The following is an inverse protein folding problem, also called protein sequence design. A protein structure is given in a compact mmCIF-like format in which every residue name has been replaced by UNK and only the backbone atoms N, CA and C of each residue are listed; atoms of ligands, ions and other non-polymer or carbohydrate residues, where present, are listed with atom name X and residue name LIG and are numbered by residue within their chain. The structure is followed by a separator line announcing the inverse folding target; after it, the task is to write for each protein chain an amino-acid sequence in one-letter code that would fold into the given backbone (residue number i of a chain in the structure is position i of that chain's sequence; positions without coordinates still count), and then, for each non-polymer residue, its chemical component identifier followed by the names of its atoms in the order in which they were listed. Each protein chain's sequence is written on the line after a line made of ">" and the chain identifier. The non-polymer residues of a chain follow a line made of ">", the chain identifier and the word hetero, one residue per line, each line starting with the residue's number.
data_IF_386695757379
#
_entry.id   IF_386695757379
#
_cell.length_a   1.000
_cell.length_b   1.000
_cell.length_c   1.000
_cell.angle_alpha   90.00
_cell.angle_beta   90.00
_cell.angle_gamma   90.00
#
_symmetry.space_group_name_H-M   'P 1'
#
loop_
_entity.id
_entity.type
_entity.pdbx_description
1 polymer ?
#
# COMPACT_ATOMS: atom_id res chain seq x y z
N UNK A 1 -43.79 6.83 -16.86
CA UNK A 1 -43.15 6.27 -15.47
C UNK A 1 -43.03 4.98 -16.27
N UNK A 2 -43.39 4.11 -17.76
CA UNK A 2 -43.13 2.78 -18.15
C UNK A 2 -41.19 3.02 -18.57
N UNK A 3 -40.99 4.06 -19.09
CA UNK A 3 -39.19 4.24 -19.89
C UNK A 3 -38.39 4.60 -18.85
N UNK A 4 -38.49 4.79 -17.71
CA UNK A 4 -37.18 4.32 -16.61
C UNK A 4 -36.93 3.16 -16.29
N UNK A 5 -38.24 2.44 -16.36
CA UNK A 5 -37.75 0.60 -15.92
C UNK A 5 -37.14 -0.28 -16.95
N UNK A 6 -37.54 0.58 -18.24
CA UNK A 6 -37.03 -0.54 -19.70
C UNK A 6 -35.68 -0.36 -19.43
N UNK A 7 -34.94 0.80 -19.38
CA UNK A 7 -33.66 1.69 -19.40
C UNK A 7 -32.57 0.91 -18.34
N UNK A 8 -33.20 0.85 -17.22
CA UNK A 8 -32.79 0.56 -16.02
C UNK A 8 -32.64 -1.10 -16.13
N UNK A 9 -33.58 -2.10 -16.41
CA UNK A 9 -33.20 -3.11 -16.81
C UNK A 9 -32.00 -3.67 -17.59
N UNK A 10 -32.41 -2.68 -18.84
CA UNK A 10 -31.18 -2.69 -19.68
C UNK A 10 -30.26 -2.96 -19.48
N UNK A 11 -29.40 -1.71 -18.62
CA UNK A 11 -28.38 -1.34 -17.88
C UNK A 11 -28.14 -2.64 -17.28
N UNK A 12 -28.76 -3.34 -16.26
CA UNK A 12 -28.92 -4.24 -15.27
C UNK A 12 -28.62 -5.86 -16.51
N UNK A 13 -29.13 -5.68 -17.06
CA UNK A 13 -28.97 -6.89 -18.28
C UNK A 13 -27.13 -6.94 -19.31
N UNK A 14 -27.27 -5.50 -19.29
CA UNK A 14 -25.38 -5.47 -20.03
C UNK A 14 -24.50 -5.61 -19.20
N UNK A 15 -24.68 -4.81 -17.89
CA UNK A 15 -23.47 -5.06 -16.68
C UNK A 15 -23.63 -6.41 -16.58
N UNK A 16 -24.48 -7.27 -16.18
CA UNK A 16 -24.38 -8.71 -16.10
C UNK A 16 -23.20 -9.16 -17.17
N UNK A 17 -23.75 -9.32 -18.50
CA UNK A 17 -23.08 -9.89 -19.26
C UNK A 17 -21.68 -8.91 -19.48
N UNK A 18 -21.34 -7.75 -19.64
CA UNK A 18 -20.04 -7.50 -19.01
C UNK A 18 -19.06 -8.21 -17.90
N UNK A 19 -20.05 -8.71 -16.87
CA UNK A 19 -19.50 -9.14 -15.56
C UNK A 19 -18.64 -10.66 -15.80
N UNK A 20 -20.10 -11.29 -16.77
CA UNK A 20 -19.77 -12.54 -17.01
C UNK A 20 -18.65 -12.85 -18.37
N UNK A 21 -17.91 -11.88 -18.74
CA UNK A 21 -17.28 -11.75 -19.82
C UNK A 21 -15.88 -11.12 -19.73
N UNK A 22 -15.95 -10.26 -17.85
CA UNK A 22 -14.90 -10.40 -17.48
C UNK A 22 -13.93 -8.69 -17.89
N UNK A 23 -15.35 -7.68 -18.74
CA UNK A 23 -15.18 -6.35 -18.82
C UNK A 23 -15.79 -5.19 -18.17
N UNK A 24 -16.46 -5.80 -16.76
CA UNK A 24 -16.92 -5.21 -15.59
C UNK A 24 -16.66 -6.08 -14.11
N UNK A 25 -16.01 -5.36 -13.27
CA UNK A 25 -16.22 -5.97 -11.48
C UNK A 25 -17.38 -5.67 -11.11
N UNK A 26 -17.96 -6.90 -10.50
CA UNK A 26 -18.75 -7.01 -9.45
C UNK A 26 -19.38 -6.02 -8.17
N UNK A 27 -17.80 -5.68 -8.14
CA UNK A 27 -18.30 -4.50 -6.99
C UNK A 27 -18.11 -3.08 -8.39
N UNK A 28 -18.99 -2.04 -7.08
CA UNK A 28 -19.15 -0.98 -8.32
C UNK A 28 -17.37 -0.02 -7.57
N UNK A 29 -17.50 -0.42 -6.23
CA UNK A 29 -16.00 0.46 -5.90
C UNK A 29 -14.66 0.16 -6.63
N UNK A 30 -14.17 -1.41 -6.99
CA UNK A 30 -13.38 -1.95 -7.69
C UNK A 30 -13.55 -1.69 -9.28
N UNK A 31 -15.13 -1.27 -9.87
CA UNK A 31 -14.52 -0.73 -11.26
C UNK A 31 -14.78 0.97 -11.05
N UNK A 32 -15.21 1.41 -10.33
CA UNK A 32 -14.89 3.19 -10.13
C UNK A 32 -13.21 3.33 -9.85
N UNK A 33 -12.25 2.72 -9.18
CA UNK A 33 -11.10 2.27 -9.10
C UNK A 33 -9.94 2.15 -10.09
N UNK A 34 -10.83 1.17 -10.74
CA UNK A 34 -9.71 0.37 -11.86
C UNK A 34 -10.54 1.84 -12.90
N UNK A 35 -11.33 2.06 -13.62
CA UNK A 35 -11.72 3.49 -14.28
C UNK A 35 -10.97 4.68 -13.98
N UNK A 36 -10.66 5.16 -12.89
CA UNK A 36 -9.97 6.49 -12.57
C UNK A 36 -8.38 6.16 -12.48
N UNK A 37 -8.03 5.09 -12.50
CA UNK A 37 -6.56 4.55 -12.80
C UNK A 37 -6.40 3.98 -14.68
N UNK A 38 -7.29 3.20 -15.09
CA UNK A 38 -7.34 3.46 -16.54
C UNK A 38 -7.04 4.60 -17.28
N UNK A 39 -8.13 5.50 -16.89
CA UNK A 39 -8.70 7.22 -17.60
C UNK A 39 -7.46 7.86 -17.30
N UNK A 40 -6.49 7.84 -16.30
CA UNK A 40 -5.88 9.21 -16.14
C UNK A 40 -4.46 8.13 -17.01
N UNK A 41 -4.24 7.13 -17.29
CA UNK A 41 -2.82 6.08 -18.11
C UNK A 41 -3.28 6.52 -19.45
N UNK A 42 -4.49 6.30 -20.14
CA UNK A 42 -4.60 6.43 -21.49
C UNK A 42 -4.36 7.84 -21.49
N UNK A 43 -5.24 8.88 -20.64
CA UNK A 43 -5.15 10.48 -21.37
C UNK A 43 -3.60 11.13 -21.82
N UNK A 44 -2.60 10.42 -21.73
CA UNK A 44 -1.48 10.87 -22.36
C UNK A 44 -1.41 10.37 -23.93
N UNK A 45 -1.44 8.57 -23.64
CA UNK A 45 -1.36 8.51 -24.81
C UNK A 45 -2.53 8.43 -25.91
N UNK A 46 -3.54 8.78 -25.89
CA UNK A 46 -4.53 9.13 -26.36
C UNK A 46 -4.45 10.73 -26.66
N UNK A 47 -3.85 11.75 -26.50
CA UNK A 47 -3.24 12.98 -26.66
C UNK A 47 -2.96 13.31 -27.88
N UNK A 48 -1.50 12.11 -27.88
CA UNK A 48 -0.64 11.73 -29.24
C UNK A 48 -1.05 11.47 -30.31
N UNK A 49 -1.86 10.30 -30.05
CA UNK A 49 -2.99 9.58 -31.02
C UNK A 49 -3.72 10.59 -31.44
N UNK A 50 -4.32 11.52 -31.00
CA UNK A 50 -5.48 12.48 -31.66
C UNK A 50 -4.93 13.32 -32.17
N UNK A 51 -3.28 13.87 -32.43
CA UNK A 51 -2.55 14.70 -32.46
C UNK A 51 -1.95 14.05 -34.19
N UNK A 52 -1.60 12.78 -34.00
CA UNK A 52 -1.29 11.88 -35.47
C UNK A 52 -1.99 11.79 -36.24
N UNK A 53 -3.26 11.35 -35.52
CA UNK A 53 -4.79 10.66 -36.14
C UNK A 53 -4.74 11.51 -37.06
N UNK A 54 -5.07 12.86 -36.78
CA UNK A 54 -5.28 14.11 -37.31
C UNK A 54 -3.93 14.52 -38.56
N UNK A 55 -3.14 14.07 -38.00
CA UNK A 55 -1.94 14.46 -39.40
C UNK A 55 -2.27 13.13 -40.10
N UNK A 56 -2.27 11.93 -39.92
CA UNK A 56 -2.76 10.34 -40.72
C UNK A 56 -4.02 10.90 -41.67
N UNK A 57 -5.18 11.28 -40.62
CA UNK A 57 -6.50 11.46 -41.51
C UNK A 57 -5.85 12.60 -42.59
N UNK A 58 -5.51 13.94 -42.58
CA UNK A 58 -5.29 14.76 -43.29
C UNK A 58 -4.32 14.27 -44.53
N UNK A 59 -3.59 13.58 -44.35
CA UNK A 59 -2.57 12.62 -45.34
C UNK A 59 -3.57 12.10 -46.41
N UNK A 60 -4.58 11.91 -46.02
CA UNK A 60 -5.43 10.79 -46.92
C UNK A 60 -6.25 11.65 -48.38
N UNK A 61 -5.71 13.04 -48.47
CA UNK A 61 -5.77 14.01 -49.16
C UNK A 61 -5.10 13.60 -50.79
N UNK A 62 -4.28 12.74 -50.55
CA UNK A 62 -3.58 12.42 -51.70
C UNK A 62 -4.47 10.98 -52.43
N UNK A 63 -5.17 10.46 -51.57
CA UNK A 63 -6.18 9.51 -52.13
C UNK A 63 -7.16 10.04 -52.49
N UNK A 64 -7.78 11.07 -51.96
CA UNK A 64 -8.75 12.12 -52.97
C UNK A 64 -9.02 11.86 -54.25
N UNK A 65 -7.76 13.16 -54.14
CA UNK A 65 -7.25 12.99 -55.65
C UNK A 65 -6.79 12.37 -56.51
N UNK A 66 -6.34 10.89 -56.19
CA UNK A 66 -6.43 9.87 -57.27
C UNK A 66 -7.85 9.44 -57.64
N UNK A 67 -9.06 9.22 -56.65
CA UNK A 67 -10.12 8.97 -57.21
C UNK A 67 -10.79 9.79 -57.98
N UNK A 68 -10.76 11.21 -57.73
CA UNK A 68 -11.64 12.67 -57.79
C UNK A 68 -10.96 13.79 -58.33
N UNK A 69 -9.72 14.21 -59.14
CA UNK A 69 -9.16 15.24 -58.97
C UNK A 69 -9.80 16.35 -59.10
N UNK A 70 -11.38 16.22 -59.85
CA UNK A 70 -11.82 17.71 -59.74
C UNK A 70 -12.50 18.62 -57.98
N UNK A 71 -12.65 17.31 -57.75
CA UNK A 71 -13.63 17.39 -56.53
C UNK A 71 -12.45 17.41 -54.91
N UNK A 72 -10.82 17.10 -55.60
CA UNK A 72 -9.90 16.70 -54.30
C UNK A 72 -10.30 18.45 -53.31
N UNK A 73 -10.14 19.12 -53.82
CA UNK A 73 -10.51 20.88 -52.75
C UNK A 73 -11.45 20.44 -51.79
N UNK A 74 -12.69 20.37 -52.06
CA UNK A 74 -13.71 19.94 -51.32
C UNK A 74 -13.14 19.02 -50.27
N UNK A 75 -12.94 17.84 -50.92
CA UNK A 75 -12.68 16.57 -49.48
C UNK A 75 -11.27 17.13 -48.70
N UNK A 76 -10.29 18.12 -49.18
CA UNK A 76 -9.19 18.83 -48.52
C UNK A 76 -9.95 19.56 -47.44
N UNK A 77 -11.29 20.51 -47.54
CA UNK A 77 -11.69 21.86 -46.51
C UNK A 77 -11.96 20.96 -45.46
N UNK A 78 -12.89 19.80 -46.23
CA UNK A 78 -13.92 19.18 -45.04
C UNK A 78 -12.58 18.45 -44.25
N UNK A 79 -11.66 17.21 -44.86
CA UNK A 79 -10.40 17.20 -43.35
C UNK A 79 -9.80 18.15 -42.61
N UNK A 80 -9.66 19.24 -43.32
CA UNK A 80 -8.42 20.30 -42.65
C UNK A 80 -9.07 21.17 -41.57
N UNK A 81 -11.00 21.43 -42.19
CA UNK A 81 -11.43 22.42 -41.50
C UNK A 81 -12.62 21.70 -40.85
N UNK A 82 -12.97 20.34 -40.79
CA UNK A 82 -13.84 20.30 -39.99
C UNK A 82 -13.34 19.06 -38.82
N UNK A 83 -12.28 17.99 -39.42
CA UNK A 83 -11.82 16.84 -38.73
C UNK A 83 -10.26 17.11 -37.74
N UNK A 84 -9.77 18.22 -38.50
CA UNK A 84 -8.45 18.27 -38.28
C UNK A 84 -8.69 19.39 -36.16
N UNK A 85 -9.53 20.71 -36.92
CA UNK A 85 -9.70 21.41 -35.87
C UNK A 85 -10.73 20.23 -34.28
N UNK A 86 -11.40 19.56 -34.84
CA UNK A 86 -12.01 18.97 -34.15
C UNK A 86 -11.00 17.82 -33.07
N UNK A 87 -10.33 16.88 -33.62
CA UNK A 87 -9.43 16.14 -33.12
C UNK A 87 -8.09 16.82 -32.77
N UNK A 88 -7.99 18.19 -33.21
CA UNK A 88 -6.67 18.72 -31.98
C UNK A 88 -7.53 19.47 -30.83
N UNK A 89 -8.94 20.09 -31.02
CA UNK A 89 -9.58 20.34 -29.78
C UNK A 89 -9.41 19.34 -28.70
N UNK A 90 -9.76 18.03 -29.65
CA UNK A 90 -9.88 16.85 -28.46
C UNK A 90 -8.93 16.87 -27.58
N UNK A 91 -7.32 16.72 -28.46
CA UNK A 91 -6.35 16.78 -27.75
C UNK A 91 -5.91 17.53 -26.66
N UNK A 92 -6.34 18.77 -27.25
CA UNK A 92 -6.27 20.13 -26.31
C UNK A 92 -7.10 19.95 -24.90
N UNK A 93 -8.06 19.69 -25.11
CA UNK A 93 -9.07 19.26 -23.70
C UNK A 93 -8.29 18.69 -22.69
N UNK A 94 -7.37 17.50 -23.09
CA UNK A 94 -7.46 16.42 -22.34
C UNK A 94 -5.96 17.31 -21.43
N UNK A 95 -5.27 18.53 -22.17
CA UNK A 95 -4.30 18.78 -21.05
C UNK A 95 -4.93 19.68 -19.45
N UNK A 96 -6.15 19.81 -19.32
CA UNK A 96 -6.71 20.43 -18.31
C UNK A 96 -7.35 19.31 -17.16
N UNK A 97 -6.97 18.81 -16.17
CA UNK A 97 -6.87 17.91 -15.45
C UNK A 97 -8.68 17.32 -15.41
N UNK A 98 -9.77 18.77 -15.23
CA UNK A 98 -10.95 18.18 -15.44
C UNK A 98 -11.70 17.48 -16.29
N UNK A 99 -10.69 17.62 -17.33
CA UNK A 99 -11.42 16.61 -18.82
C UNK A 99 -10.08 15.70 -18.89
N UNK A 100 -9.82 14.93 -17.89
CA UNK A 100 -8.25 13.48 -18.10
C UNK A 100 -10.47 12.83 -17.72
N UNK A 101 -11.06 12.43 -17.27
CA UNK A 101 -11.55 11.39 -16.64
C UNK A 101 -12.84 11.19 -17.88
N UNK A 102 -13.00 12.21 -18.96
CA UNK A 102 -14.23 12.26 -20.24
C UNK A 102 -13.03 11.75 -21.11
N UNK A 103 -11.85 11.19 -21.12
CA UNK A 103 -10.81 10.49 -22.23
C UNK A 103 -11.70 9.76 -23.10
N UNK A 104 -12.44 8.90 -22.76
CA UNK A 104 -13.32 8.06 -23.80
C UNK A 104 -14.40 8.60 -24.61
N UNK A 105 -15.11 10.01 -23.78
CA UNK A 105 -15.99 10.82 -24.42
C UNK A 105 -15.20 11.73 -25.66
N UNK A 106 -14.26 12.09 -25.48
CA UNK A 106 -13.39 12.61 -26.25
C UNK A 106 -13.07 11.90 -27.67
N UNK A 107 -12.65 10.21 -27.15
CA UNK A 107 -12.51 9.48 -28.44
C UNK A 107 -13.60 9.39 -28.96
N UNK A 108 -14.40 9.17 -28.56
CA UNK A 108 -16.00 9.33 -29.31
C UNK A 108 -16.20 10.08 -30.15
N UNK A 109 -15.87 11.45 -29.47
CA UNK A 109 -16.02 12.89 -30.39
C UNK A 109 -15.12 13.10 -31.66
N UNK A 110 -13.60 12.77 -30.99
CA UNK A 110 -12.92 12.68 -32.37
C UNK A 110 -12.96 11.54 -33.39
N UNK A 111 -13.50 10.40 -32.94
CA UNK A 111 -13.56 9.08 -33.71
C UNK A 111 -14.95 8.59 -34.78
N UNK A 112 -16.13 9.66 -33.81
CA UNK A 112 -17.15 10.11 -34.30
C UNK A 112 -17.29 10.91 -35.55
N UNK A 113 -16.37 12.49 -35.51
CA UNK A 113 -15.85 13.33 -36.70
C UNK A 113 -15.50 12.53 -37.72
N UNK A 114 -15.06 11.45 -37.50
CA UNK A 114 -14.07 11.07 -38.68
C UNK A 114 -14.96 10.08 -39.43
N UNK A 115 -15.70 9.45 -38.84
CA UNK A 115 -16.71 8.67 -39.71
C UNK A 115 -17.95 9.61 -40.51
N UNK A 116 -18.33 10.60 -39.79
CA UNK A 116 -19.31 11.85 -40.50
C UNK A 116 -18.78 12.43 -41.76
N UNK A 117 -17.20 12.80 -41.36
CA UNK A 117 -16.62 13.46 -42.61
C UNK A 117 -16.27 12.35 -43.74
N UNK A 118 -15.74 11.20 -43.41
CA UNK A 118 -15.77 10.40 -44.55
C UNK A 118 -16.78 10.00 -45.27
N UNK A 119 -17.86 9.58 -44.63
CA UNK A 119 -19.33 9.63 -45.16
C UNK A 119 -19.43 10.77 -45.99
N UNK A 120 -19.64 12.15 -45.61
CA UNK A 120 -19.95 13.17 -46.53
C UNK A 120 -19.24 13.91 -47.31
N UNK A 121 -17.04 13.56 -47.47
CA UNK A 121 -15.87 13.38 -48.36
C UNK A 121 -16.77 11.90 -49.64
N UNK A 122 -17.65 11.15 -49.41
CA UNK A 122 -17.72 9.88 -50.31
C UNK A 122 -19.12 10.29 -51.05
N UNK A 123 -19.97 11.07 -50.51
CA UNK A 123 -21.19 11.34 -51.28
C UNK A 123 -20.38 12.75 -52.27
N UNK A 124 -19.28 13.45 -52.10
CA UNK A 124 -18.75 14.61 -53.24
C UNK A 124 -18.10 13.78 -53.96
N UNK A 125 -17.19 12.72 -53.98
CA UNK A 125 -16.48 11.99 -54.50
C UNK A 125 -17.77 11.46 -55.71
N UNK A 126 -16.92 11.28 -56.79
CA UNK A 126 -17.05 10.98 -58.53
C UNK A 126 -16.77 9.16 -57.63
N UNK A 127 -17.65 8.35 -57.64
CA UNK A 127 -17.58 7.13 -57.16
C UNK A 127 -17.35 6.82 -55.91
N UNK A 128 -16.83 7.99 -55.35
CA UNK A 128 -16.55 7.80 -54.01
C UNK A 128 -17.03 6.44 -52.92
N UNK A 129 -17.78 5.81 -52.92
CA UNK A 129 -18.73 4.75 -52.51
C UNK A 129 -17.78 3.44 -53.34
N UNK A 130 -17.41 3.62 -53.93
CA UNK A 130 -16.72 1.99 -54.58
C UNK A 130 -15.33 1.62 -53.86
N UNK A 131 -14.73 2.98 -53.02
CA UNK A 131 -13.65 2.88 -52.16
C UNK A 131 -13.74 3.33 -50.57
N UNK A 132 -15.43 3.56 -50.30
CA UNK A 132 -15.18 3.56 -48.80
C UNK A 132 -15.49 2.68 -47.70
N UNK A 133 -15.37 1.23 -48.44
CA UNK A 133 -14.97 0.06 -47.44
C UNK A 133 -13.57 0.12 -46.62
N UNK A 134 -12.60 0.55 -47.61
CA UNK A 134 -11.58 0.52 -47.53
C UNK A 134 -11.00 2.23 -46.18
N UNK A 135 -11.93 2.92 -46.71
CA UNK A 135 -11.66 4.44 -45.89
C UNK A 135 -12.12 4.15 -43.89
N UNK A 136 -13.81 3.81 -44.03
CA UNK A 136 -14.00 3.10 -43.08
C UNK A 136 -13.28 1.96 -42.15
N UNK A 137 -12.76 0.90 -42.90
CA UNK A 137 -12.36 -0.06 -42.11
C UNK A 137 -10.64 0.26 -41.31
N UNK A 138 -9.87 1.14 -42.37
CA UNK A 138 -8.97 1.38 -42.09
C UNK A 138 -9.01 2.46 -40.78
N UNK A 139 -10.13 3.39 -40.92
CA UNK A 139 -10.36 4.37 -39.18
C UNK A 139 -11.06 3.56 -38.62
N UNK A 140 -11.76 2.35 -38.40
CA UNK A 140 -12.15 1.89 -37.59
C UNK A 140 -11.47 0.76 -36.70
N UNK A 141 -9.85 0.08 -37.45
CA UNK A 141 -9.52 -0.16 -37.00
C UNK A 141 -7.98 -0.30 -36.17
N UNK A 142 -8.16 1.53 -36.83
CA UNK A 142 -6.69 2.27 -36.50
C UNK A 142 -7.78 2.94 -34.93
N UNK A 143 -8.73 2.88 -34.92
CA UNK A 143 -9.45 3.41 -33.58
C UNK A 143 -9.25 2.59 -32.71
N UNK A 144 -9.90 1.30 -32.74
CA UNK A 144 -10.07 -0.11 -32.31
C UNK A 144 -8.53 -0.57 -31.85
N UNK A 145 -6.95 -0.01 -32.58
CA UNK A 145 -6.44 -0.93 -32.16
C UNK A 145 -5.11 0.21 -31.59
N UNK A 146 -5.45 1.21 -31.75
CA UNK A 146 -4.97 2.52 -31.47
C UNK A 146 -5.06 3.26 -29.81
N UNK A 147 -6.49 3.02 -29.64
CA UNK A 147 -7.25 3.74 -28.32
C UNK A 147 -7.34 2.78 -27.09
N UNK A 148 -6.93 2.88 -25.81
CA UNK A 148 -7.70 1.93 -25.49
C UNK A 148 -8.91 2.58 -24.95
N UNK A 149 -9.28 2.23 -25.65
CA UNK A 149 -11.07 2.59 -25.28
C UNK A 149 -12.06 1.25 -25.13
N UNK A 150 -12.88 1.35 -23.45
CA UNK A 150 -13.48 0.15 -23.29
C UNK A 150 -14.71 -0.40 -24.08
N UNK A 151 -14.92 -1.79 -24.59
CA UNK A 151 -16.07 -2.32 -25.19
C UNK A 151 -16.83 -1.51 -25.72
N UNK A 152 -17.79 -1.09 -24.48
CA UNK A 152 -19.06 -0.44 -24.28
C UNK A 152 -19.03 0.95 -25.48
N UNK A 153 -17.68 2.04 -25.31
CA UNK A 153 -17.44 2.54 -25.93
C UNK A 153 -17.37 2.50 -27.73
N UNK A 154 -16.73 1.32 -27.56
CA UNK A 154 -16.40 1.10 -29.09
C UNK A 154 -17.42 0.54 -30.10
N UNK A 155 -18.32 0.00 -29.16
CA UNK A 155 -19.82 -0.35 -29.80
C UNK A 155 -20.39 1.22 -30.15
N UNK A 156 -20.34 1.97 -29.42
CA UNK A 156 -21.28 3.00 -30.05
C UNK A 156 -20.50 3.43 -31.06
N UNK A 157 -18.87 3.70 -31.50
CA UNK A 157 -18.41 4.15 -32.51
C UNK A 157 -18.61 3.33 -33.78
N UNK A 158 -19.12 1.74 -33.22
CA UNK A 158 -19.17 0.95 -34.44
C UNK A 158 -20.88 1.21 -35.09
N UNK A 159 -21.87 1.72 -34.28
CA UNK A 159 -23.15 1.90 -34.65
C UNK A 159 -22.65 3.20 -35.48
N UNK A 160 -21.94 4.26 -34.93
CA UNK A 160 -21.65 5.50 -35.84
C UNK A 160 -21.19 5.36 -37.33
N UNK A 161 -20.01 4.54 -36.85
CA UNK A 161 -19.74 3.84 -38.53
C UNK A 161 -20.40 3.14 -39.70
N UNK A 162 -21.53 2.40 -39.00
CA UNK A 162 -22.73 1.54 -39.61
C UNK A 162 -23.88 2.76 -39.94
N UNK A 163 -24.09 3.51 -39.40
CA UNK A 163 -25.00 4.40 -39.55
C UNK A 163 -24.45 4.97 -40.66
N UNK A 164 -22.96 6.05 -40.88
CA UNK A 164 -22.40 6.66 -41.67
C UNK A 164 -22.56 6.06 -43.05
N UNK A 165 -22.30 4.87 -43.14
CA UNK A 165 -22.03 3.70 -44.51
C UNK A 165 -22.98 3.96 -45.13
N UNK A 166 -23.97 3.29 -44.73
CA UNK A 166 -25.52 3.25 -44.63
C UNK A 166 -26.04 4.68 -45.39
N UNK A 167 -26.09 5.46 -44.35
CA UNK A 167 -26.69 6.93 -44.37
C UNK A 167 -25.89 7.49 -45.62
N UNK A 168 -24.74 7.42 -46.04
CA UNK A 168 -24.25 7.90 -46.83
C UNK A 168 -24.04 7.26 -48.30
N UNK A 169 -24.38 5.74 -48.05
CA UNK A 169 -24.60 5.04 -49.94
C UNK A 169 -26.47 5.32 -49.75
N UNK A 170 -27.18 6.14 -49.45
CA UNK A 170 -28.31 6.09 -49.38
C UNK A 170 -28.20 8.02 -50.54
N UNK A 171 -27.58 8.66 -49.96
CA UNK A 171 -27.34 10.54 -50.29
C UNK A 171 -26.56 10.19 -51.59
N UNK A 172 -25.60 9.15 -51.87
CA UNK A 172 -24.44 9.37 -52.97
C UNK A 172 -25.47 8.91 -54.21
N UNK A 173 -25.31 9.78 -55.16
CA UNK A 173 -26.46 10.00 -56.32
C UNK A 173 -25.85 8.40 -57.52
N UNK A 174 -24.70 8.06 -57.45
CA UNK A 174 -24.35 6.74 -58.25
C UNK A 174 -23.53 5.79 -57.56
N UNK A 175 -24.36 5.59 -56.29
CA UNK A 175 -23.87 4.64 -55.62
C UNK A 175 -24.29 3.01 -56.17
N UNK A 176 -23.52 2.28 -56.61
CA UNK A 176 -23.99 0.68 -56.92
C UNK A 176 -24.50 -0.15 -55.65
N UNK A 177 -25.93 -1.35 -56.06
CA UNK A 177 -26.02 -1.87 -55.31
C UNK A 177 -25.18 -2.67 -54.12
N UNK A 178 -24.27 -3.07 -55.10
CA UNK A 178 -23.34 -3.98 -55.18
C UNK A 178 -22.04 -3.98 -53.87
N UNK A 179 -21.44 -2.17 -53.82
CA UNK A 179 -20.85 -1.67 -52.58
C UNK A 179 -21.11 -1.86 -51.84
N UNK A 180 -22.85 -1.49 -51.75
CA UNK A 180 -23.06 -1.50 -50.22
C UNK A 180 -23.09 -2.80 -49.23
N UNK A 181 -23.45 -3.69 -49.83
CA UNK A 181 -22.77 -5.44 -49.80
C UNK A 181 -21.17 -5.46 -49.27
N UNK A 182 -20.35 -4.95 -50.09
CA UNK A 182 -18.96 -4.85 -49.48
C UNK A 182 -18.50 -4.35 -49.17
N UNK A 183 -19.12 -2.83 -48.39
CA UNK A 183 -18.81 -1.71 -47.38
C UNK A 183 -19.27 -2.71 -46.15
N UNK A 184 -20.56 -3.37 -46.37
CA UNK A 184 -21.21 -3.69 -45.16
C UNK A 184 -20.37 -4.82 -44.44
N UNK A 185 -20.12 -6.10 -45.35
CA UNK A 185 -18.97 -7.04 -45.10
C UNK A 185 -17.87 -6.64 -44.42
N UNK A 186 -17.38 -5.34 -44.98
CA UNK A 186 -15.71 -4.78 -44.90
C UNK A 186 -15.97 -4.35 -43.25
N UNK A 187 -17.19 -3.57 -42.88
CA UNK A 187 -17.42 -2.82 -41.60
C UNK A 187 -17.77 -4.11 -40.50
N UNK A 188 -18.58 -5.12 -40.48
CA UNK A 188 -18.51 -6.10 -39.75
C UNK A 188 -17.26 -6.94 -39.49
N UNK A 189 -16.21 -7.19 -40.55
CA UNK A 189 -15.24 -7.85 -40.33
C UNK A 189 -14.34 -6.87 -39.41
N UNK A 190 -13.97 -5.62 -39.49
CA UNK A 190 -13.39 -4.73 -39.07
C UNK A 190 -13.86 -4.45 -37.48
N UNK A 191 -15.15 -4.24 -37.51
CA UNK A 191 -15.74 -4.31 -35.99
C UNK A 191 -15.46 -5.37 -35.39
N UNK A 192 -15.77 -6.68 -35.71
CA UNK A 192 -15.62 -8.05 -34.94
C UNK A 192 -13.88 -7.86 -34.78
N UNK A 193 -12.95 -8.08 -35.46
CA UNK A 193 -11.44 -8.05 -35.30
C UNK A 193 -11.14 -6.78 -33.87
N UNK A 194 -11.81 -5.66 -33.94
CA UNK A 194 -11.85 -4.30 -33.31
C UNK A 194 -12.35 -4.76 -31.94
N UNK A 195 -13.51 -5.15 -31.78
CA UNK A 195 -14.33 -5.27 -30.93
C UNK A 195 -13.30 -6.44 -29.95
N UNK A 196 -13.14 -7.60 -30.77
CA UNK A 196 -11.98 -8.96 -30.28
C UNK A 196 -10.98 -8.19 -29.44
N UNK A 197 -10.14 -7.20 -30.28
CA UNK A 197 -8.53 -6.81 -29.75
C UNK A 197 -8.87 -6.35 -28.55
N UNK A 198 -10.43 -5.04 -28.31
CA UNK A 198 -10.22 -4.51 -27.51
C UNK A 198 -10.89 -5.20 -26.75
N UNK A 199 -11.73 -6.32 -26.27
CA UNK A 199 -11.58 -6.99 -25.35
C UNK A 199 -10.78 -7.63 -24.17
N UNK A 200 -10.08 -8.13 -25.40
CA UNK A 200 -9.04 -9.03 -24.67
C UNK A 200 -7.82 -8.37 -24.09
N UNK A 201 -7.71 -6.39 -24.76
CA UNK A 201 -6.94 -5.60 -23.71
C UNK A 201 -7.47 -5.37 -22.49
N UNK A 202 -8.64 -5.06 -23.05
CA UNK A 202 -9.64 -4.51 -21.42
C UNK A 202 -9.60 -5.75 -20.59
N UNK A 203 -9.62 -7.07 -20.74
CA UNK A 203 -9.77 -8.03 -20.11
C UNK A 203 -8.56 -8.15 -19.29
N UNK A 204 -7.05 -7.98 -20.28
CA UNK A 204 -5.50 -8.19 -19.76
C UNK A 204 -5.44 -6.79 -18.58
N UNK A 205 -5.85 -5.55 -18.90
CA UNK A 205 -5.83 -4.09 -18.06
C UNK A 205 -6.67 -4.79 -16.43
N UNK A 206 -7.84 -5.38 -16.61
CA UNK A 206 -8.27 -5.50 -15.55
C UNK A 206 -7.46 -6.51 -14.41
N UNK A 207 -7.02 -7.51 -15.28
CA UNK A 207 -6.41 -8.54 -14.61
C UNK A 207 -5.31 -8.11 -13.88
N UNK A 208 -4.34 -7.32 -14.88
CA UNK A 208 -3.00 -6.28 -14.07
C UNK A 208 -3.71 -5.61 -12.85
N UNK A 209 -4.65 -5.31 -13.10
CA UNK A 209 -5.04 -4.04 -12.32
C UNK A 209 -5.41 -5.35 -10.94
N UNK A 210 -5.69 -6.10 -10.75
CA UNK A 210 -6.04 -7.12 -9.93
C UNK A 210 -4.74 -7.71 -9.28
N UNK A 211 -3.87 -8.20 -9.83
CA UNK A 211 -2.58 -8.43 -9.64
C UNK A 211 -1.98 -7.28 -9.00
N UNK A 212 -1.34 -6.28 -9.55
CA UNK A 212 -1.13 -5.03 -9.04
C UNK A 212 -1.88 -4.50 -7.52
N UNK A 213 -2.67 -4.84 -7.14
CA UNK A 213 -3.35 -4.62 -5.72
C UNK A 213 -3.30 -5.63 -4.98
N UNK A 214 -3.13 -7.15 -5.59
CA UNK A 214 -3.00 -8.38 -4.55
C UNK A 214 -1.43 -8.28 -4.04
N UNK A 215 -0.49 -7.69 -5.05
CA UNK A 215 1.28 -7.57 -4.52
C UNK A 215 1.21 -6.70 -3.73
N UNK A 216 0.17 -5.25 -3.95
CA UNK A 216 0.65 -4.26 -2.50
C UNK A 216 0.21 -4.57 -1.60
N UNK A 217 -0.79 -5.52 -1.60
CA UNK A 217 -1.18 -6.07 0.05
C UNK A 217 -0.46 -7.12 0.47
N UNK A 218 0.02 -7.94 -0.60
CA UNK A 218 1.52 -8.69 0.21
C UNK A 218 2.86 -8.05 0.57
N UNK A 219 2.62 -7.05 -0.20
CA UNK A 219 4.11 -6.68 0.49
C UNK A 219 3.45 -5.62 1.67
N UNK A 220 2.72 -5.27 1.53
CA UNK A 220 2.34 -4.02 3.15
C UNK A 220 2.36 -5.72 4.29
N UNK A 221 1.82 -6.55 4.09
CA UNK A 221 1.45 -7.62 4.89
C UNK A 221 2.87 -8.29 5.25
N UNK A 222 3.96 -8.04 4.78
CA UNK A 222 5.03 -8.85 4.44
C UNK A 222 6.16 -7.63 5.64
N UNK A 223 5.85 -6.07 5.19
CA UNK A 223 6.12 -4.96 5.87
C UNK A 223 5.98 -5.01 7.30
N UNK A 224 4.36 -5.50 7.34
CA UNK A 224 4.07 -5.30 8.77
C UNK A 224 4.49 -6.27 9.49
N UNK A 225 4.60 -7.29 8.82
CA UNK A 225 5.11 -8.80 9.87
C UNK A 225 6.72 -8.13 9.82
N UNK A 226 7.57 -7.90 9.04
CA UNK A 226 8.74 -7.65 9.39
C UNK A 226 8.86 -6.46 10.61
N UNK A 227 7.93 -5.13 10.71
CA UNK A 227 8.02 -4.09 11.90
C UNK A 227 7.87 -5.12 13.07
N UNK A 228 6.92 -6.20 12.84
CA UNK A 228 6.45 -6.68 14.28
C UNK A 228 7.44 -7.68 14.82
N UNK A 229 8.72 -7.90 14.23
CA UNK A 229 9.94 -8.89 14.64
C UNK A 229 10.89 -8.02 15.13
N UNK A 230 11.22 -7.38 14.18
CA UNK A 230 12.28 -6.35 14.36
C UNK A 230 11.88 -4.77 14.75
N UNK A 231 12.88 -3.80 15.28
CA UNK A 231 12.88 -2.60 15.44
C UNK A 231 13.05 -2.00 13.79
N UNK A 232 12.44 -0.80 14.13
CA UNK A 232 12.15 -0.04 12.69
C UNK A 232 13.21 0.57 11.79
N UNK A 233 14.50 0.72 12.67
CA UNK A 233 15.80 1.35 11.96
C UNK A 233 16.19 0.20 11.31
N UNK A 234 16.29 -1.40 12.27
CA UNK A 234 16.60 -2.32 11.36
C UNK A 234 16.13 -2.74 10.28
N UNK A 235 14.50 -2.65 10.15
CA UNK A 235 14.11 -3.27 9.23
C UNK A 235 14.82 -1.84 8.11
N UNK A 236 14.51 -1.09 8.11
CA UNK A 236 14.91 -0.29 6.98
C UNK A 236 16.59 -0.06 6.45
N UNK A 237 17.17 -0.74 7.41
CA UNK A 237 18.54 -0.92 6.98
C UNK A 237 18.60 -2.32 6.08
N UNK A 238 17.95 -3.44 6.62
CA UNK A 238 17.55 -4.59 5.89
C UNK A 238 17.24 -4.45 4.61
N UNK A 239 16.08 -4.05 4.03
CA UNK A 239 15.57 -2.74 2.97
C UNK A 239 16.19 -2.37 2.11
N UNK A 240 17.29 -1.45 2.70
CA UNK A 240 18.18 -0.67 2.04
C UNK A 240 19.44 -1.85 1.68
N UNK A 241 19.42 -3.10 1.96
CA UNK A 241 20.79 -4.11 1.47
C UNK A 241 21.30 -4.74 2.58
N UNK A 242 21.37 -4.18 3.42
CA UNK A 242 22.64 -4.18 4.45
C UNK A 242 22.55 -5.67 5.22
N UNK A 243 23.77 -6.16 5.10
CA UNK A 243 23.65 -7.91 5.29
C UNK A 243 24.71 -7.75 6.86
N UNK A 244 25.41 -7.17 7.44
CA UNK A 244 26.10 -7.20 8.31
C UNK A 244 25.43 -5.83 9.65
N UNK A 245 24.73 -6.14 9.76
CA UNK A 245 23.99 -5.46 11.34
C UNK A 245 24.32 -5.58 12.56
N UNK A 246 25.18 -4.71 13.09
CA UNK A 246 26.15 -4.67 14.18
C UNK A 246 26.24 -2.75 14.59
N UNK A 247 26.04 -3.04 16.04
CA UNK A 247 26.27 -1.41 16.50
C UNK A 247 26.58 -1.60 17.91
N UNK A 248 27.70 -0.76 17.90
CA UNK A 248 27.91 -0.62 19.62
C UNK A 248 27.45 0.52 20.18
N UNK A 249 26.76 0.55 21.47
CA UNK A 249 26.14 1.27 21.95
C UNK A 249 26.26 2.15 23.42
N UNK A 250 26.75 3.08 23.45
CA UNK A 250 27.89 3.59 24.44
C UNK A 250 27.01 2.95 26.20
N UNK A 251 26.23 4.07 26.35
CA UNK A 251 25.54 3.73 27.61
C UNK A 251 24.31 3.49 27.07
N UNK A 252 23.43 2.49 27.90
CA UNK A 252 22.22 2.26 27.38
C UNK A 252 21.50 1.21 28.85
N UNK A 253 20.49 1.49 29.03
CA UNK A 253 19.72 1.16 30.43
C UNK A 253 19.20 -0.49 29.73
N UNK A 254 19.29 -1.36 30.72
CA UNK A 254 18.66 -2.97 30.51
C UNK A 254 18.21 -3.22 31.76
N UNK A 255 16.91 -3.91 31.69
CA UNK A 255 15.74 -4.21 32.47
C UNK A 255 16.10 -5.79 31.94
N UNK A 256 16.52 -7.03 33.29
CA UNK A 256 15.42 -8.00 33.50
C UNK A 256 14.97 -8.02 34.03
N UNK A 257 13.44 -8.84 33.88
CA UNK A 257 12.70 -9.10 34.70
C UNK A 257 12.38 -10.71 34.52
N UNK A 258 11.99 -11.49 35.68
CA UNK A 258 11.94 -12.81 35.52
C UNK A 258 10.88 -13.40 36.88
N UNK A 259 9.98 -14.44 36.39
CA UNK A 259 8.66 -14.70 37.87
C UNK A 259 9.33 -15.68 38.34
N UNK A 260 9.94 -15.26 39.78
CA UNK A 260 10.28 -15.86 40.80
C UNK A 260 8.85 -16.46 41.15
N UNK A 261 9.37 -18.30 40.58
CA UNK A 261 8.17 -19.34 41.18
C UNK A 261 7.52 -19.37 40.11
N UNK A 262 7.65 -19.40 38.88
CA UNK A 262 7.17 -19.97 37.56
C UNK A 262 7.22 -21.09 37.56
N UNK A 263 8.56 -21.79 37.39
CA UNK A 263 8.75 -23.28 37.39
C UNK A 263 8.08 -24.43 38.34
N UNK A 264 7.33 -23.84 39.66
CA UNK A 264 7.06 -24.62 40.39
C UNK A 264 5.10 -24.47 40.08
N UNK A 265 5.06 -23.21 39.75
CA UNK A 265 3.42 -22.78 38.95
C UNK A 265 3.42 -23.68 37.46
N UNK A 266 4.74 -23.75 36.38
CA UNK A 266 4.27 -24.48 35.31
C UNK A 266 4.01 -25.99 35.39
N UNK A 267 4.36 -26.95 36.45
CA UNK A 267 3.90 -28.27 36.66
C UNK A 267 2.41 -28.00 36.88
N UNK A 268 1.80 -27.37 37.81
CA UNK A 268 0.35 -27.19 38.29
C UNK A 268 -0.56 -27.00 37.12
N UNK A 269 -0.65 -25.59 36.38
CA UNK A 269 -0.88 -25.10 35.09
C UNK A 269 -1.48 -26.28 33.56
N UNK A 270 -2.10 -26.55 33.01
CA UNK A 270 -2.25 -26.86 31.66
C UNK A 270 -1.30 -25.79 30.66
N UNK A 271 -0.50 -26.52 29.45
CA UNK A 271 0.46 -25.91 28.83
C UNK A 271 -0.51 -24.72 27.89
N UNK A 272 -1.85 -24.73 27.99
CA UNK A 272 -2.50 -23.74 27.49
C UNK A 272 -2.61 -22.45 28.27
N UNK A 273 -2.99 -22.83 29.42
CA UNK A 273 -3.12 -21.78 30.68
C UNK A 273 -1.71 -21.48 30.44
N UNK A 274 -0.27 -22.07 30.44
CA UNK A 274 1.11 -21.04 30.90
C UNK A 274 1.03 -20.31 29.58
N UNK A 275 0.99 -21.28 28.78
CA UNK A 275 1.17 -20.10 27.49
C UNK A 275 0.22 -18.17 27.38
N UNK A 276 -1.26 -18.92 27.89
CA UNK A 276 -1.83 -17.94 28.11
C UNK A 276 -1.28 -16.82 29.27
N UNK A 277 -1.17 -16.89 30.49
CA UNK A 277 -0.61 -16.59 31.51
C UNK A 277 0.48 -15.82 30.68
N UNK A 278 1.60 -16.26 30.44
CA UNK A 278 3.12 -15.87 30.07
C UNK A 278 2.52 -14.78 29.03
N UNK A 279 1.47 -14.93 28.08
CA UNK A 279 1.20 -14.17 26.99
C UNK A 279 0.56 -12.99 27.73
N UNK A 280 -0.18 -12.42 28.29
CA UNK A 280 -0.74 -12.06 29.57
C UNK A 280 0.33 -10.82 30.21
N UNK A 281 1.16 -11.93 30.67
CA UNK A 281 1.82 -10.85 31.43
C UNK A 281 3.00 -10.07 30.66
N UNK A 282 3.27 -10.64 29.23
CA UNK A 282 4.40 -9.80 28.21
C UNK A 282 3.43 -9.10 27.23
N UNK A 283 1.97 -9.25 27.22
CA UNK A 283 1.01 -8.26 26.56
C UNK A 283 1.31 -7.23 27.29
N UNK A 284 1.30 -7.24 28.30
CA UNK A 284 1.26 -6.04 29.66
C UNK A 284 2.54 -5.48 29.80
N UNK A 285 3.87 -6.40 29.64
CA UNK A 285 4.93 -5.44 30.00
C UNK A 285 5.20 -5.20 28.41
N UNK A 286 4.90 -5.34 27.67
CA UNK A 286 5.34 -4.81 26.14
C UNK A 286 4.21 -3.18 26.07
N UNK A 287 3.15 -2.94 26.37
CA UNK A 287 2.36 -1.80 26.97
C UNK A 287 3.21 -1.08 27.37
N UNK A 288 3.70 -1.20 28.93
CA UNK A 288 4.43 -0.16 29.92
C UNK A 288 5.53 0.32 28.66
N UNK A 289 6.61 -0.94 28.31
CA UNK A 289 7.93 -0.57 27.50
C UNK A 289 7.56 0.11 26.72
N UNK A 290 6.44 0.47 25.79
CA UNK A 290 6.19 1.57 24.79
C UNK A 290 5.75 2.81 25.54
N UNK A 291 5.33 2.92 26.74
CA UNK A 291 5.02 3.87 27.80
C UNK A 291 6.37 4.97 28.09
N UNK A 292 7.01 3.68 28.63
CA UNK A 292 8.78 4.52 29.16
C UNK A 292 9.48 4.13 28.05
N UNK A 293 9.55 4.12 26.91
CA UNK A 293 9.82 4.45 25.64
C UNK A 293 10.84 3.61 25.94
N UNK A 294 11.37 2.04 26.31
CA UNK A 294 11.57 0.97 26.28
C UNK A 294 11.62 0.17 25.18
N UNK A 295 13.06 -0.40 24.23
CA UNK A 295 12.77 -1.29 23.38
C UNK A 295 12.83 -2.68 24.04
N UNK A 296 11.89 -3.51 23.58
CA UNK A 296 11.51 -5.38 23.83
C UNK A 296 12.71 -5.98 22.93
N UNK A 297 13.66 -6.40 23.88
CA UNK A 297 14.82 -7.30 23.19
C UNK A 297 14.47 -8.52 22.95
N UNK A 298 13.85 -9.35 23.89
CA UNK A 298 13.76 -10.74 23.82
C UNK A 298 13.22 -11.17 25.19
N UNK A 299 12.73 -12.49 25.23
CA UNK A 299 11.71 -12.80 26.36
C UNK A 299 12.78 -14.30 26.28
N UNK A 300 13.36 -14.95 27.12
CA UNK A 300 13.77 -16.26 27.27
C UNK A 300 13.40 -16.59 28.34
N UNK A 301 12.57 -17.92 28.02
CA UNK A 301 11.55 -18.17 29.10
C UNK A 301 10.26 -17.76 29.75
N UNK A 302 10.94 -17.67 31.45
CA UNK A 302 9.83 -16.38 31.75
C UNK A 302 10.68 -15.36 32.07
N UNK A 303 11.58 -14.88 31.25
CA UNK A 303 11.81 -13.79 31.66
C UNK A 303 11.86 -12.78 30.92
N UNK A 304 11.55 -11.70 31.01
CA UNK A 304 11.86 -10.37 29.73
C UNK A 304 12.92 -9.52 30.16
N UNK A 305 13.10 -9.13 28.40
CA UNK A 305 14.66 -8.44 28.59
C UNK A 305 14.36 -7.21 27.99
N UNK A 306 14.63 -5.75 28.07
CA UNK A 306 13.88 -4.44 27.59
C UNK A 306 15.29 -3.02 27.67
N UNK A 307 15.48 -2.50 26.80
CA UNK A 307 16.45 -1.63 26.79
C UNK A 307 15.87 -0.40 25.96
N UNK A 308 16.39 0.53 26.75
CA UNK A 308 16.06 1.90 26.92
C UNK A 308 17.26 2.46 26.26
N UNK A 309 17.26 3.70 25.59
CA UNK A 309 18.49 4.32 24.98
C UNK A 309 18.94 4.08 23.60
N UNK A 310 18.29 3.42 23.21
CA UNK A 310 18.52 2.98 21.93
C UNK A 310 18.43 3.97 20.58
N UNK A 311 17.98 5.02 20.46
CA UNK A 311 17.29 5.83 19.74
C UNK A 311 18.61 7.08 19.80
N UNK A 312 18.85 7.44 18.14
CA UNK A 312 19.61 8.67 17.85
C UNK A 312 19.44 9.80 18.92
N UNK A 313 19.98 9.89 19.93
CA UNK A 313 19.71 11.14 20.25
C UNK A 313 18.87 11.57 21.70
N UNK A 314 18.63 10.09 22.40
CA UNK A 314 18.42 9.92 23.58
C UNK A 314 19.28 9.94 24.55
N UNK A 315 18.86 11.24 25.97
CA UNK A 315 19.53 11.56 26.66
C UNK A 315 19.55 9.90 28.17
N UNK A 316 21.28 9.89 28.17
CA UNK A 316 21.24 8.92 29.39
C UNK A 316 20.43 9.38 30.21
N UNK A 317 20.40 10.18 31.17
CA UNK A 317 19.54 10.55 32.02
C UNK A 317 18.23 10.35 32.01
N UNK A 318 17.41 10.56 30.68
CA UNK A 318 16.20 10.53 30.22
C UNK A 318 16.19 8.84 30.22
N UNK A 319 16.68 8.17 29.45
CA UNK A 319 16.79 6.80 29.22
C UNK A 319 16.37 5.75 31.25
N UNK A 320 17.23 6.45 31.40
CA UNK A 320 17.72 5.72 33.28
C UNK A 320 16.45 5.50 33.55
N UNK A 321 16.30 7.43 34.10
CA UNK A 321 14.95 7.42 34.35
C UNK A 321 13.58 7.00 33.58
N UNK A 322 13.14 6.40 32.48
CA UNK A 322 12.53 5.35 31.75
C UNK A 322 12.54 4.05 32.58
N UNK A 323 13.40 3.74 32.28
CA UNK A 323 14.28 2.31 32.75
C UNK A 323 13.72 1.94 34.23
N UNK A 324 13.54 2.93 35.19
CA UNK A 324 13.63 2.76 36.75
C UNK A 324 12.06 3.02 36.85
N UNK A 325 11.24 4.09 36.02
CA UNK A 325 9.53 3.98 36.09
C UNK A 325 9.15 2.58 35.41
N UNK A 326 9.50 2.06 34.60
CA UNK A 326 9.27 0.93 33.77
C UNK A 326 9.63 -0.36 35.00
N UNK A 327 10.67 -0.36 35.14
CA UNK A 327 10.69 -1.59 36.53
C UNK A 327 9.81 -1.18 37.55
N UNK A 328 9.64 -0.07 37.81
CA UNK A 328 8.70 0.02 39.19
C UNK A 328 7.33 -0.24 38.43
N UNK A 329 7.01 0.29 37.30
CA UNK A 329 5.23 -0.15 36.99
C UNK A 329 5.20 -1.67 36.17
N UNK A 330 6.34 -2.28 35.63
CA UNK A 330 5.76 -3.80 36.03
C UNK A 330 5.66 -4.50 37.25
N UNK A 331 6.61 -3.94 38.34
CA UNK A 331 6.15 -4.33 39.52
C UNK A 331 4.89 -4.28 39.76
N UNK A 332 4.07 -3.45 40.23
CA UNK A 332 2.62 -3.00 40.62
C UNK A 332 2.09 -3.90 39.40
N UNK A 333 1.76 -4.09 37.97
CA UNK A 333 1.12 -4.87 36.99
C UNK A 333 0.85 -5.80 37.86
N UNK A 334 2.21 -7.08 37.90
CA UNK A 334 2.15 -8.31 38.62
C UNK A 334 1.93 -8.15 39.78
N UNK A 335 1.70 -7.14 40.48
CA UNK A 335 1.19 -7.09 42.08
C UNK A 335 -0.33 -7.27 41.28
N UNK A 336 -0.86 -6.71 40.36
CA UNK A 336 -2.42 -6.40 40.38
C UNK A 336 -3.09 -7.73 39.60
N UNK A 337 -1.98 -8.52 39.21
CA UNK A 337 -2.53 -10.06 38.27
C UNK A 337 -2.51 -11.10 39.24
N UNK A 338 -1.41 -11.05 40.23
CA UNK A 338 -1.44 -11.94 41.55
C UNK A 338 -2.91 -11.50 42.28
N UNK A 339 -3.44 -10.55 42.70
CA UNK A 339 -4.48 -10.29 43.09
C UNK A 339 -5.69 -10.85 42.45
N UNK A 340 -5.90 -10.15 41.07
CA UNK A 340 -6.58 -11.32 40.10
C UNK A 340 -6.96 -12.73 39.95
N UNK A 341 -5.94 -13.16 40.16
CA UNK A 341 -5.56 -14.66 39.83
C UNK A 341 -5.20 -15.00 41.20
N UNK A 342 -4.63 -15.11 41.76
CA UNK A 342 -4.19 -16.05 43.24
C UNK A 342 -2.65 -16.49 42.81
N UNK A 343 -2.61 -16.50 41.56
CA UNK A 343 -1.23 -16.91 41.53
C UNK A 343 -0.11 -16.68 42.47
N UNK A 344 0.87 -18.08 43.12
CA UNK A 344 1.98 -17.38 43.57
C UNK A 344 3.31 -17.47 43.03
N UNK A 345 3.28 -16.44 42.45
CA UNK A 345 4.29 -15.65 41.38
C UNK A 345 4.88 -14.38 41.89
N UNK A 346 6.02 -14.05 41.92
CA UNK A 346 6.68 -12.82 42.05
C UNK A 346 7.89 -12.59 41.12
N UNK A 347 7.86 -10.78 40.93
CA UNK A 347 8.68 -10.12 40.04
C UNK A 347 9.81 -9.89 40.42
N UNK A 348 11.02 -10.53 39.80
CA UNK A 348 12.56 -10.20 40.37
C UNK A 348 12.64 -9.45 39.36
N UNK A 349 13.33 -8.13 39.19
CA UNK A 349 13.91 -6.96 38.17
C UNK A 349 15.38 -6.33 38.54
N UNK A 350 16.41 -6.80 37.65
CA UNK A 350 17.47 -6.11 37.64
C UNK A 350 17.84 -5.26 36.18
N UNK A 351 18.36 -3.86 37.22
CA UNK A 351 18.46 -2.67 36.03
C UNK A 351 19.85 -2.29 35.71
N UNK A 352 20.58 -1.94 35.36
CA UNK A 352 21.99 -1.80 35.12
C UNK A 352 22.52 -0.44 33.89
N UNK A 353 22.42 0.06 33.89
CA UNK A 353 23.68 1.13 32.66
C UNK A 353 25.13 0.67 32.54
N UNK A 354 24.99 0.45 30.84
CA UNK A 354 26.21 0.28 30.55
C UNK A 354 26.83 -0.06 29.08
N UNK A 355 27.64 -0.11 28.35
CA UNK A 355 27.74 -0.34 26.94
C UNK A 355 27.05 -1.69 26.32
N UNK A 356 26.49 -1.69 25.15
CA UNK A 356 26.04 -3.05 24.70
C UNK A 356 26.39 -3.11 23.24
N UNK A 357 26.96 -4.27 22.54
CA UNK A 357 26.72 -4.53 21.30
C UNK A 357 25.23 -5.11 21.09
N UNK A 358 24.67 -4.58 19.49
CA UNK A 358 23.36 -4.79 19.24
C UNK A 358 23.43 -5.26 17.58
N UNK A 359 22.89 -5.91 17.44
CA UNK A 359 22.90 -6.62 15.47
C UNK A 359 21.78 -8.02 16.08
N UNK A 360 21.95 -8.17 14.45
CA UNK A 360 20.85 -9.26 13.77
C UNK A 360 21.61 -10.56 13.27
N UNK A 361 21.28 -11.66 13.99
CA UNK A 361 21.81 -12.67 13.78
C UNK A 361 21.33 -13.72 13.63
N UNK A 362 21.76 -14.33 11.72
CA UNK A 362 20.61 -15.67 11.77
C UNK A 362 19.89 -15.61 10.71
N UNK A 363 20.27 -16.23 9.40
CA UNK A 363 20.07 -16.22 7.88
C UNK A 363 18.55 -16.40 7.88
N UNK A 364 17.84 -17.36 8.12
CA UNK A 364 17.10 -18.31 8.22
C UNK A 364 16.02 -17.77 9.62
N UNK A 365 16.28 -17.05 10.27
CA UNK A 365 15.25 -16.61 11.45
C UNK A 365 16.12 -15.42 11.96
N UNK A 366 16.42 -14.33 11.18
CA UNK A 366 17.05 -13.11 11.51
C UNK A 366 16.07 -12.62 13.12
N UNK A 367 17.09 -12.61 14.27
CA UNK A 367 16.66 -12.18 15.48
C UNK A 367 17.88 -10.55 15.80
N UNK A 368 17.12 -9.73 16.48
CA UNK A 368 17.76 -8.89 16.99
C UNK A 368 18.06 -9.09 18.88
N UNK A 369 19.19 -8.70 18.67
CA UNK A 369 19.59 -9.02 20.07
C UNK A 369 21.07 -8.05 20.75
N UNK A 370 20.93 -7.54 21.74
CA UNK A 370 21.66 -7.26 22.39
C UNK A 370 23.02 -8.41 23.56
N UNK A 371 24.18 -7.30 23.12
CA UNK A 371 25.48 -8.83 24.02
C UNK A 371 26.26 -7.78 24.76
N UNK A 372 26.69 -8.07 25.58
CA UNK A 372 27.70 -7.66 26.18
C UNK A 372 27.80 -7.56 27.89
N UNK A 373 28.88 -7.45 28.43
CA UNK A 373 28.89 -7.49 30.02
C UNK A 373 28.10 -6.96 30.89
N UNK A 374 27.38 -5.70 30.03
CA UNK A 374 26.42 -4.66 30.51
C UNK A 374 24.93 -5.65 31.15
N UNK A 375 24.76 -6.90 29.84
CA UNK A 375 23.79 -7.65 29.59
C UNK A 375 23.83 -8.57 30.59
N UNK A 376 24.98 -9.28 31.30
CA UNK A 376 25.21 -10.28 31.92
C UNK A 376 24.82 -9.52 33.21
N UNK A 377 25.33 -8.35 33.58
CA UNK A 377 25.21 -7.87 34.92
C UNK A 377 23.60 -6.93 35.00
N UNK A 378 23.18 -7.03 34.08
CA UNK A 378 21.64 -6.56 34.70
C UNK A 378 20.64 -8.11 34.88
N UNK A 379 20.93 -9.46 34.33
CA UNK A 379 21.18 -10.42 34.49
C UNK A 379 20.90 -10.82 35.64
N UNK A 380 22.53 -10.75 35.79
CA UNK A 380 22.96 -11.10 37.31
C UNK A 380 22.37 -10.53 38.34
N UNK A 381 22.38 -9.34 37.83
CA UNK A 381 21.24 -8.70 39.10
C UNK A 381 19.85 -8.80 39.58
N UNK A 382 18.83 -9.37 38.19
CA UNK A 382 17.58 -9.90 38.57
C UNK A 382 17.91 -10.95 39.37
N UNK A 383 18.72 -12.15 38.71
CA UNK A 383 19.09 -13.44 39.81
C UNK A 383 19.00 -13.22 40.81
N UNK A 384 19.55 -12.17 41.99
CA UNK A 384 19.89 -12.13 43.09
C UNK A 384 18.75 -10.88 43.56
N UNK A 385 18.03 -10.49 42.71
CA UNK A 385 17.06 -9.45 43.47
C UNK A 385 16.04 -10.44 44.08
N UNK A 386 15.52 -9.58 45.70
CA UNK A 386 14.85 -10.64 46.30
C UNK A 386 13.38 -10.62 45.60
N UNK A 387 12.15 -11.86 45.91
CA UNK A 387 11.32 -11.39 45.04
C UNK A 387 10.74 -10.30 45.20
N UNK A 388 9.99 -9.75 44.51
CA UNK A 388 9.02 -8.50 44.49
C UNK A 388 10.05 -7.25 44.29
N UNK A 389 11.16 -7.26 44.35
CA UNK A 389 12.49 -6.17 44.23
C UNK A 389 12.88 -6.33 42.83
N UNK A 390 13.42 -4.58 43.22
CA UNK A 390 14.13 -4.04 41.84
C UNK A 390 15.63 -4.28 42.08
N UNK A 391 16.45 -4.61 41.70
CA UNK A 391 17.59 -4.63 41.75
C UNK A 391 18.80 -3.67 41.04
N UNK A 392 19.38 -2.68 41.31
CA UNK A 392 20.15 -2.16 40.49
C UNK A 392 21.69 -1.75 41.10
N UNK A 393 22.59 -1.67 39.76
CA UNK A 393 23.76 -1.58 39.87
C UNK A 393 24.12 -0.32 40.45
N UNK A 394 25.60 0.29 40.65
CA UNK A 394 25.88 1.80 41.26
C UNK A 394 25.96 2.12 40.07
N UNK A 395 26.48 1.94 38.90
CA UNK A 395 26.13 3.06 37.33
C UNK A 395 24.90 3.06 37.27
N UNK A 396 23.85 2.21 37.39
CA UNK A 396 22.77 3.04 37.48
C UNK A 396 22.01 3.65 38.36
N UNK A 397 22.16 3.64 39.95
CA UNK A 397 22.45 4.48 40.26
C UNK A 397 22.74 6.20 40.31
N UNK A 398 24.08 5.99 40.01
CA UNK A 398 24.59 7.16 39.59
C UNK A 398 23.59 8.70 38.28
N UNK A 399 23.23 7.19 37.42
CA UNK A 399 22.30 8.05 35.95
C UNK A 399 20.73 8.75 36.78
N UNK A 400 20.33 7.60 37.89
CA UNK A 400 18.88 8.64 38.58
C UNK A 400 19.56 9.15 39.50
N UNK A 401 18.88 10.44 39.14
CA UNK A 401 18.28 11.65 39.77
C UNK A 401 17.65 11.23 41.43
N UNK A 402 17.44 12.31 42.34
CA UNK A 402 16.56 12.57 44.14
C UNK A 402 15.65 11.88 43.76
N UNK A 403 15.29 11.37 42.53
CA UNK A 403 13.62 10.86 42.10
C UNK A 403 13.22 10.08 42.86
N UNK A 404 14.43 9.31 43.13
CA UNK A 404 13.97 7.45 43.79
C UNK A 404 14.44 7.17 44.83
N UNK A 405 13.64 6.69 45.38
CA UNK A 405 14.43 6.08 46.76
C UNK A 405 15.09 4.88 46.74
N UNK A 406 15.95 4.56 46.94
CA UNK A 406 16.67 3.41 47.12
C UNK A 406 17.48 2.91 49.04
N UNK A 407 17.35 1.78 48.51
CA UNK A 407 18.33 1.33 50.10
C UNK A 407 19.62 1.33 50.17
N UNK A 408 20.04 1.60 51.18
CA UNK A 408 22.10 1.59 51.44
C UNK A 408 22.08 0.38 50.45
N UNK A 409 23.94 0.74 50.33
CA UNK A 409 24.52 -0.23 49.56
C UNK A 409 25.08 -1.18 50.12
N UNK A 410 24.63 -2.32 48.67
CA UNK A 410 25.22 -3.86 49.19
C UNK A 410 26.26 -3.91 48.34
N UNK A 411 27.09 -4.74 48.80
CA UNK A 411 28.18 -5.78 47.83
C UNK A 411 27.68 -7.06 47.54
N UNK A 412 27.24 -7.36 46.76
CA UNK A 412 27.24 -8.90 45.89
C UNK A 412 27.95 -9.83 45.11
N UNK A 413 28.15 -10.72 45.45
CA UNK A 413 28.67 -11.57 44.01
C UNK A 413 27.74 -12.30 43.19
N UNK A 414 28.14 -11.41 41.93
CA UNK A 414 27.11 -11.94 40.55
C UNK A 414 27.42 -12.91 39.92
N UNK A 415 27.55 -14.05 39.18
CA UNK A 415 27.59 -14.58 38.85
C UNK A 415 28.19 -14.75 37.46
N UNK A 416 29.45 -15.14 36.87
CA UNK A 416 30.05 -14.80 35.78
C UNK A 416 31.18 -13.27 35.79
N UNK A 417 30.81 -12.74 36.79
CA UNK A 417 31.72 -11.39 37.12
C UNK A 417 32.72 -11.30 38.00
N UNK A 418 33.51 -10.81 37.95
CA UNK A 418 34.93 -10.91 38.79
C UNK A 418 34.80 -9.85 39.51
N UNK A 419 34.89 -9.96 41.25
CA UNK A 419 34.85 -9.43 42.38
C UNK A 419 32.98 -8.94 42.88
N UNK A 420 33.17 -8.14 43.72
CA UNK A 420 32.02 -7.62 44.32
C UNK A 420 31.40 -6.88 43.64
N UNK A 421 30.03 -6.42 43.49
CA UNK A 421 29.30 -5.44 42.60
C UNK A 421 28.59 -4.56 43.96
N UNK A 422 28.58 -3.40 43.66
CA UNK A 422 27.96 -2.68 44.11
C UNK A 422 26.54 -2.52 44.02
N UNK A 423 25.51 -2.90 44.75
CA UNK A 423 23.59 -2.90 44.44
C UNK A 423 23.17 -1.85 45.55
N UNK A 424 21.93 -1.61 44.74
CA UNK A 424 20.95 -0.82 46.13
C UNK A 424 19.59 -1.60 45.66
N UNK A 425 18.59 -1.84 46.25
CA UNK A 425 17.07 -1.75 46.12
C UNK A 425 16.10 -0.70 45.31
N UNK A 426 15.83 -0.41 44.47
CA UNK A 426 15.24 0.56 44.06
C UNK A 426 13.91 0.37 44.55
N UNK A 427 13.26 1.57 45.29
CA UNK A 427 12.29 1.05 46.49
C UNK A 427 10.66 1.96 45.86
N UNK A 428 11.26 3.55 45.54
CA UNK A 428 10.06 4.12 44.71
C UNK A 428 10.47 5.41 43.97
N UNK A 429 9.73 5.38 43.26
CA UNK A 429 9.28 7.27 42.83
C UNK A 429 9.13 8.01 44.10
N UNK A 430 10.26 9.46 44.48
CA UNK A 430 9.58 10.43 45.26
C UNK A 430 8.64 11.15 45.03
N UNK A 431 7.78 11.28 45.25
CA UNK A 431 6.74 12.27 45.02
C UNK A 431 7.63 13.94 44.65
N UNK A 432 6.98 14.65 44.00
CA UNK A 432 7.87 16.12 43.54
C UNK A 432 7.12 17.17 44.96
N UNK A 433 7.65 17.95 45.05
CA UNK A 433 7.70 18.88 46.06
C UNK A 433 5.79 19.33 46.66
N UNK A 434 5.31 19.32 45.44
CA UNK A 434 3.92 19.29 45.32
C UNK A 434 2.94 17.68 45.85
N UNK A 435 3.48 16.84 46.05
CA UNK A 435 2.71 15.80 46.49
C UNK A 435 2.41 14.87 45.43
N UNK A 436 2.28 15.02 44.46
CA UNK A 436 1.98 13.68 43.07
C UNK A 436 3.26 13.49 42.79
N UNK A 437 2.47 12.15 42.89
CA UNK A 437 3.08 10.81 41.78
C UNK A 437 2.92 11.23 40.49
N UNK A 438 4.07 11.40 39.70
CA UNK A 438 4.14 11.35 38.07
C UNK A 438 3.14 11.16 37.87
N UNK A 439 2.54 11.94 36.89
CA UNK A 439 1.68 11.10 35.85
C UNK A 439 1.91 9.89 35.01
N UNK A 440 2.98 10.04 34.99
CA UNK A 440 3.41 8.21 34.28
C UNK A 440 3.09 7.39 35.06
N UNK A 441 3.08 7.52 36.42
CA UNK A 441 2.73 6.35 37.20
C UNK A 441 1.11 6.00 37.26
N UNK A 442 0.38 7.07 36.76
CA UNK A 442 -0.67 7.11 37.27
C UNK A 442 -1.71 6.61 35.99
N UNK A 443 -1.08 6.28 34.74
CA UNK A 443 -1.20 6.33 33.29
C UNK A 443 -1.43 4.39 33.59
N UNK A 444 -0.66 4.06 34.02
CA UNK A 444 -0.26 2.66 34.53
C UNK A 444 -1.34 1.73 35.37
N UNK A 445 -2.11 3.07 35.88
CA UNK A 445 -2.95 2.46 37.11
C UNK A 445 -4.21 2.69 36.85
N UNK A 446 -4.50 3.19 35.70
CA UNK A 446 -5.98 3.44 34.64
C UNK A 446 -6.50 1.83 33.89
#
# INVERSE_FOLDING_TARGET
>A
MADRGLISRAKTGLNCLLVQFGLAFSDAQDEEDFTDIYVRNMARITQIFLVLGALAYGSYYVWDGIIDPENERSAIMIRAFFVGPVMLGCAFSLFFKPFIRYVEVVVIIGGSSIFIAQAWIYTLLKNGFDYAAMGFVLAFLALATTFNVRVRHLLFLALVAIFCTIGGHFYAANAQPGWLVINSIGIFVSVTIGMVSTAIRERAARQQFVTDRELAKSLSRADELLHSILPGDIVERIQSGETDISDTLGEVSIVFADLAGFTSLSRRLSPADLIRLLDDVFSRFDHLAKLYKMNKINTIGDAYMAVGGMGRGDSIKDHAENAAYFALAIQVEIRKMIAETGYPVALRVGLHIGPVITGVIGVRRPSFDCWGEAVDLASGLESRAPPGGILISESAYDRLNSKFATSAVRNIELKGITGRSRVRLLLSAIANDQGEVPDQLLQASS
#
